data_IF_331002830945
#
_entry.id   IF_331002830945
#
_cell.length_a   1.000
_cell.length_b   1.000
_cell.length_c   1.000
_cell.angle_alpha   90.00
_cell.angle_beta   90.00
_cell.angle_gamma   90.00
#
_symmetry.space_group_name_H-M   'P 1'
#
loop_
_entity.id
_entity.type
_entity.pdbx_description
1 polymer ?
#
# COMPACT_ATOMS: atom_id res chain seq x y z
N UNK A 1 -4.82 -52.50 -40.75
CA UNK A 1 -4.60 -51.21 -41.77
C UNK A 1 -4.62 -50.17 -40.34
N UNK A 2 -3.93 -49.26 -39.53
CA UNK A 2 -3.95 -48.49 -38.58
C UNK A 2 -4.28 -47.22 -39.14
N UNK A 3 -5.70 -46.61 -39.19
CA UNK A 3 -6.12 -45.09 -39.61
C UNK A 3 -5.98 -44.20 -38.22
N UNK A 4 -5.72 -44.24 -36.86
CA UNK A 4 -6.01 -43.51 -36.00
C UNK A 4 -4.76 -43.81 -34.71
N UNK A 5 -3.71 -42.41 -35.44
CA UNK A 5 -2.06 -42.41 -35.13
C UNK A 5 -1.96 -41.19 -35.42
N UNK A 6 -2.34 -39.89 -35.97
CA UNK A 6 -1.89 -38.34 -36.43
C UNK A 6 -3.09 -37.56 -35.52
N UNK A 7 -4.11 -37.85 -35.40
CA UNK A 7 -5.31 -36.97 -34.91
C UNK A 7 -5.42 -36.35 -33.31
N UNK A 8 -4.71 -37.71 -32.56
CA UNK A 8 -4.26 -37.04 -31.03
C UNK A 8 -3.81 -36.48 -30.53
N UNK A 9 -2.00 -36.30 -31.26
CA UNK A 9 -1.32 -35.64 -31.04
C UNK A 9 -1.41 -34.01 -31.35
N UNK A 10 -2.26 -33.42 -32.68
CA UNK A 10 -2.77 -32.39 -32.82
C UNK A 10 -3.89 -32.06 -31.85
N UNK A 11 -4.26 -32.73 -30.96
CA UNK A 11 -5.90 -32.06 -29.96
C UNK A 11 -4.71 -31.95 -28.50
N UNK A 12 -4.06 -32.83 -28.03
CA UNK A 12 -3.00 -32.50 -27.17
C UNK A 12 -1.87 -31.16 -27.23
N UNK A 13 -1.31 -30.21 -28.28
CA UNK A 13 -0.56 -29.76 -28.14
C UNK A 13 -1.60 -28.28 -28.30
N UNK A 14 -2.44 -27.79 -29.02
CA UNK A 14 -3.72 -27.01 -28.52
C UNK A 14 -4.06 -26.62 -27.54
N UNK A 15 -3.84 -27.79 -26.85
CA UNK A 15 -4.58 -27.87 -25.40
C UNK A 15 -3.45 -27.53 -23.94
N UNK A 16 -2.02 -27.42 -24.47
CA UNK A 16 -1.04 -27.54 -24.07
C UNK A 16 -0.74 -25.97 -23.76
N UNK A 17 -1.26 -25.18 -25.56
CA UNK A 17 -0.93 -23.76 -25.89
C UNK A 17 -1.74 -23.38 -25.17
N UNK A 18 -3.03 -23.45 -24.81
CA UNK A 18 -4.19 -22.56 -24.41
C UNK A 18 -3.82 -22.76 -22.88
N UNK A 19 -3.74 -23.51 -22.49
CA UNK A 19 -3.23 -24.01 -20.58
C UNK A 19 -2.26 -23.17 -20.69
N UNK A 20 -0.92 -22.53 -21.81
CA UNK A 20 0.24 -21.89 -21.38
C UNK A 20 -0.33 -20.27 -21.39
N UNK A 21 -0.99 -20.14 -22.36
CA UNK A 21 -1.90 -18.72 -23.13
C UNK A 21 -3.15 -18.45 -21.81
N UNK A 22 -3.58 -19.29 -21.04
CA UNK A 22 -4.26 -19.11 -20.00
C UNK A 22 -3.78 -18.90 -18.71
N UNK A 23 -2.42 -19.36 -18.32
CA UNK A 23 -1.69 -19.27 -17.05
C UNK A 23 -0.85 -18.09 -17.35
N UNK A 24 -0.07 -17.66 -18.41
CA UNK A 24 0.24 -16.80 -18.89
C UNK A 24 -0.43 -15.53 -18.89
N UNK A 25 -1.60 -15.21 -19.29
CA UNK A 25 -2.87 -14.51 -19.15
C UNK A 25 -2.97 -13.92 -17.75
N UNK A 26 -3.47 -15.34 -16.84
CA UNK A 26 -3.81 -14.80 -15.77
C UNK A 26 -2.42 -14.36 -14.74
N UNK A 27 -1.37 -14.76 -15.17
CA UNK A 27 0.21 -14.61 -14.51
C UNK A 27 -0.14 -12.51 -14.77
N UNK A 28 0.19 -12.31 -16.11
CA UNK A 28 0.03 -10.68 -16.30
C UNK A 28 -1.60 -9.58 -15.53
N UNK A 29 -2.89 -10.38 -15.33
CA UNK A 29 -3.69 -9.62 -14.87
C UNK A 29 -3.17 -9.22 -13.47
N UNK A 30 -2.17 -9.05 -13.21
CA UNK A 30 -1.92 -8.57 -11.38
C UNK A 30 -0.42 -7.98 -11.68
N UNK A 31 0.15 -8.12 -12.82
CA UNK A 31 1.23 -7.01 -12.90
C UNK A 31 0.97 -5.89 -13.07
N UNK A 32 1.41 -4.55 -12.30
CA UNK A 32 1.06 -3.13 -12.79
C UNK A 32 0.66 -1.86 -11.90
N UNK A 33 0.37 -0.84 -11.98
CA UNK A 33 -0.08 -0.11 -11.08
C UNK A 33 -2.06 0.00 -11.21
N UNK A 34 -2.47 -0.47 -9.99
CA UNK A 34 -3.77 -0.55 -10.28
C UNK A 34 -4.54 1.01 -9.40
N UNK A 35 -4.93 1.66 -10.24
CA UNK A 35 -5.83 2.90 -9.85
C UNK A 35 -6.72 2.77 -9.56
N UNK A 36 -7.73 3.85 -8.31
CA UNK A 36 -8.73 4.01 -8.46
C UNK A 36 -9.44 5.18 -7.98
N UNK A 37 -10.69 5.76 -8.52
CA UNK A 37 -11.18 6.92 -8.80
C UNK A 37 -12.17 7.35 -7.70
N UNK A 38 -12.35 8.86 -7.15
CA UNK A 38 -13.55 9.43 -6.91
C UNK A 38 -14.82 9.21 -7.88
N UNK A 39 -15.79 9.57 -7.50
CA UNK A 39 -16.76 9.77 -8.43
C UNK A 39 -16.72 11.28 -9.40
N UNK A 40 -16.25 12.12 -8.55
CA UNK A 40 -15.84 13.31 -9.34
C UNK A 40 -14.61 13.20 -10.73
N UNK A 41 -13.65 12.01 -10.99
CA UNK A 41 -13.25 11.70 -11.07
C UNK A 41 -11.58 12.10 -10.65
N UNK A 42 -11.32 12.43 -9.31
CA UNK A 42 -10.10 12.75 -9.09
C UNK A 42 -9.97 11.14 -8.40
N UNK A 43 -8.19 11.15 -8.41
CA UNK A 43 -7.68 10.16 -7.65
C UNK A 43 -7.45 9.54 -6.38
N UNK A 44 -8.01 8.52 -6.03
CA UNK A 44 -8.11 8.07 -4.86
C UNK A 44 -7.50 7.12 -4.46
N UNK A 45 -6.68 6.26 -5.18
CA UNK A 45 -6.03 5.28 -4.66
C UNK A 45 -4.62 4.61 -6.02
N UNK A 46 -3.49 4.45 -5.51
CA UNK A 46 -2.94 4.02 -6.83
C UNK A 46 -1.72 2.74 -5.56
N UNK A 47 -2.12 1.57 -6.16
CA UNK A 47 -1.13 0.80 -5.44
C UNK A 47 -0.47 -0.09 -6.63
N UNK A 48 0.75 -0.36 -6.48
CA UNK A 48 1.79 -1.30 -7.19
C UNK A 48 1.72 -2.86 -6.75
N UNK A 49 1.03 -3.75 -7.84
CA UNK A 49 1.07 -4.89 -7.25
C UNK A 49 2.30 -5.65 -8.16
N UNK A 50 2.42 -6.76 -7.98
CA UNK A 50 3.30 -7.81 -8.52
C UNK A 50 2.72 -9.25 -8.27
N UNK A 51 2.38 -10.36 -9.28
CA UNK A 51 2.20 -11.49 -9.14
C UNK A 51 0.66 -11.71 -8.68
N UNK A 52 -0.23 -10.96 -7.83
CA UNK A 52 -1.23 -10.43 -7.39
C UNK A 52 -1.29 -10.12 -5.66
N UNK A 53 -0.18 -9.48 -5.49
CA UNK A 53 0.37 -8.98 -4.48
C UNK A 53 0.54 -7.31 -4.59
N UNK A 54 0.56 -6.47 -3.45
CA UNK A 54 0.66 -5.54 -3.61
C UNK A 54 1.93 -5.75 -3.49
N UNK A 55 2.88 -5.15 -3.78
CA UNK A 55 4.51 -4.82 -4.33
C UNK A 55 4.77 -3.61 -4.79
N UNK A 56 5.31 -2.57 -4.08
CA UNK A 56 6.07 -1.20 -4.22
C UNK A 56 5.14 -0.05 -3.59
N UNK A 57 4.66 0.87 -3.60
CA UNK A 57 4.33 1.91 -3.38
C UNK A 57 2.66 1.87 -3.31
N UNK A 58 1.71 2.28 -2.08
CA UNK A 58 0.49 2.20 -2.11
C UNK A 58 0.23 3.87 -1.77
N UNK A 59 -0.36 4.66 -2.23
CA UNK A 59 -1.15 5.77 -2.32
C UNK A 59 -2.40 5.91 -2.58
N UNK A 60 -2.75 6.63 -1.05
CA UNK A 60 -4.06 7.18 -1.06
C UNK A 60 -4.51 8.44 -0.96
N UNK A 61 -5.59 9.04 -1.43
CA UNK A 61 -5.83 10.74 -1.92
C UNK A 61 -6.68 11.17 -0.84
N UNK A 62 -7.24 12.25 -0.55
CA UNK A 62 -8.50 12.84 -0.49
C UNK A 62 -9.39 13.12 -1.78
N UNK A 63 -10.74 13.49 -1.57
CA UNK A 63 -11.29 14.11 -2.76
C UNK A 63 -11.12 15.24 -3.28
N UNK A 64 -10.38 16.28 -2.63
CA UNK A 64 -9.35 17.30 -3.05
C UNK A 64 -8.38 17.13 -3.71
N UNK A 65 -7.65 15.84 -3.99
CA UNK A 65 -6.63 15.46 -4.67
C UNK A 65 -5.23 15.38 -3.56
N UNK A 66 -5.15 15.78 -2.61
CA UNK A 66 -3.98 15.59 -1.56
C UNK A 66 -3.67 14.51 -1.07
N UNK A 67 -2.53 14.21 -0.61
CA UNK A 67 -1.76 13.08 -0.10
C UNK A 67 -2.59 12.51 0.99
N UNK A 68 -3.22 11.19 1.27
CA UNK A 68 -3.83 11.36 2.29
C UNK A 68 -3.07 9.94 3.09
N UNK A 69 -2.54 9.27 2.48
CA UNK A 69 -1.48 7.97 2.99
C UNK A 69 -0.29 7.45 1.66
N UNK A 70 1.12 7.21 2.27
CA UNK A 70 2.17 6.57 1.40
C UNK A 70 2.49 5.22 2.49
N UNK A 71 1.96 4.19 2.03
CA UNK A 71 2.76 3.03 2.30
C UNK A 71 3.86 2.26 1.46
N UNK A 72 4.50 1.34 1.64
CA UNK A 72 5.83 0.89 1.01
C UNK A 72 4.98 -0.74 1.53
N UNK A 73 4.82 -2.14 0.49
CA UNK A 73 4.61 -3.57 0.50
C UNK A 73 5.84 -3.87 -0.05
N UNK A 74 5.95 -4.84 -0.07
CA UNK A 74 6.74 -6.40 -0.25
C UNK A 74 5.99 -7.78 -0.21
N UNK A 75 5.85 -7.85 -1.35
CA UNK A 75 5.18 -9.47 -1.63
C UNK A 75 3.60 -9.25 -0.63
N UNK A 76 3.14 -8.18 -0.56
CA UNK A 76 2.00 -8.23 0.38
C UNK A 76 1.99 -7.92 1.69
N UNK A 77 3.28 -7.68 1.88
CA UNK A 77 3.84 -7.19 3.49
C UNK A 77 4.27 -5.91 3.50
N UNK A 78 3.20 -5.54 4.22
CA UNK A 78 3.34 -3.96 4.75
C UNK A 78 5.32 -4.12 5.52
N UNK A 79 6.27 -2.83 4.69
CA UNK A 79 7.49 -2.82 5.14
C UNK A 79 7.82 -1.18 5.00
N UNK A 80 8.49 -1.05 6.08
CA UNK A 80 9.41 0.67 6.19
C UNK A 80 8.29 2.00 6.46
N UNK A 81 8.66 2.93 6.38
CA UNK A 81 8.02 4.27 6.84
C UNK A 81 6.87 4.27 5.77
N UNK A 82 5.57 4.53 6.67
CA UNK A 82 4.22 4.90 6.21
C UNK A 82 4.17 6.16 7.20
N UNK A 83 3.56 6.98 5.91
CA UNK A 83 3.65 8.11 5.96
C UNK A 83 1.72 8.85 6.00
N UNK A 84 1.07 9.32 6.88
CA UNK A 84 -0.41 9.97 6.45
C UNK A 84 -0.24 11.37 7.09
N UNK A 85 -1.34 12.16 5.78
CA UNK A 85 -1.33 13.26 6.00
C UNK A 85 -2.94 13.61 6.70
N UNK A 86 -3.41 15.20 7.09
CA UNK A 86 -4.09 15.82 7.18
C UNK A 86 -4.54 16.37 5.54
N UNK A 87 -5.97 16.36 5.45
CA UNK A 87 -6.47 16.96 4.38
C UNK A 87 -5.80 18.53 3.77
N UNK A 88 -5.20 19.31 4.61
CA UNK A 88 -4.45 20.21 4.53
C UNK A 88 -2.97 20.29 3.62
N UNK A 89 -2.61 19.05 3.57
CA UNK A 89 -1.27 18.30 3.29
C UNK A 89 -0.45 18.40 4.62
N UNK A 90 -0.53 18.67 5.57
CA UNK A 90 0.27 18.50 7.19
C UNK A 90 0.62 16.94 7.12
N UNK A 91 1.30 16.36 7.47
CA UNK A 91 2.13 15.56 8.26
C UNK A 91 1.34 14.68 9.30
N UNK A 92 0.36 13.88 9.61
CA UNK A 92 0.02 13.52 10.45
C UNK A 92 0.74 12.43 11.74
N UNK A 93 0.93 11.20 10.35
CA UNK A 93 1.83 10.73 10.99
C UNK A 93 2.89 10.06 10.34
N UNK A 94 4.27 9.67 11.03
CA UNK A 94 5.23 9.01 10.54
C UNK A 94 5.20 7.65 11.29
N UNK A 95 5.19 6.15 10.63
CA UNK A 95 5.50 5.43 11.72
C UNK A 95 6.01 4.30 10.57
N UNK A 96 6.65 3.60 11.36
CA UNK A 96 7.99 2.67 10.36
C UNK A 96 6.81 1.17 10.82
N UNK A 97 6.92 0.54 10.01
CA UNK A 97 6.42 -0.96 10.10
C UNK A 97 7.57 -2.48 9.56
N UNK A 98 7.43 -3.54 10.34
CA UNK A 98 8.81 -4.60 9.45
C UNK A 98 7.50 -5.92 9.82
N UNK A 99 7.28 -6.10 9.07
CA UNK A 99 6.69 -7.54 8.51
C UNK A 99 4.78 -7.16 8.95
N UNK A 100 4.45 -5.68 8.63
CA UNK A 100 3.00 -5.63 9.03
C UNK A 100 2.86 -5.65 10.28
N UNK A 101 3.80 -5.03 11.05
CA UNK A 101 4.03 -4.44 12.76
C UNK A 101 4.55 -3.55 12.40
N UNK A 102 4.26 -2.44 13.71
CA UNK A 102 4.51 -1.48 13.98
C UNK A 102 5.65 -1.72 14.99
N UNK A 103 7.26 -0.53 14.51
CA UNK A 103 8.53 -0.95 15.23
C UNK A 103 9.22 0.29 14.44
N UNK A 104 10.03 0.32 16.19
CA UNK A 104 10.81 1.62 16.13
C UNK A 104 9.29 2.61 16.70
N UNK A 105 10.08 4.11 15.96
CA UNK A 105 9.79 5.21 16.41
C UNK A 105 8.30 5.67 15.86
N UNK A 106 7.32 5.65 16.32
CA UNK A 106 5.87 6.74 15.63
C UNK A 106 6.28 7.93 16.00
N UNK A 107 5.64 8.89 15.36
CA UNK A 107 5.49 10.12 14.79
C UNK A 107 4.14 10.53 14.94
N UNK A 108 3.38 11.58 15.44
CA UNK A 108 1.61 11.91 15.46
C UNK A 108 2.10 13.21 15.84
N UNK A 109 1.29 13.99 14.90
CA UNK A 109 1.25 15.43 14.55
C UNK A 109 -0.22 16.14 14.59
N UNK A 110 0.03 16.75 15.51
CA UNK A 110 -1.46 17.74 15.14
C UNK A 110 -1.84 18.61 13.88
N UNK A 111 -2.82 19.01 13.11
CA UNK A 111 -3.49 19.97 12.16
C UNK A 111 -2.54 21.02 11.98
N UNK A 112 -1.71 21.59 12.77
CA UNK A 112 -0.48 23.08 12.58
C UNK A 112 0.64 22.37 12.24
N UNK A 113 1.18 21.20 12.37
CA UNK A 113 2.59 20.14 12.11
C UNK A 113 3.03 20.17 13.39
N UNK A 114 2.71 20.57 14.69
CA UNK A 114 3.16 20.42 15.80
C UNK A 114 3.09 19.07 16.48
N UNK A 115 4.08 18.61 16.81
CA UNK A 115 4.13 16.71 17.10
C UNK A 115 3.82 16.60 18.64
N UNK A 116 2.52 16.25 18.51
CA UNK A 116 1.65 15.64 19.54
C UNK A 116 1.97 14.97 20.42
N UNK A 117 2.43 13.67 19.88
CA UNK A 117 3.06 12.27 20.38
C UNK A 117 3.90 11.43 19.80
N UNK A 118 4.66 11.00 20.48
CA UNK A 118 5.45 9.62 20.07
C UNK A 118 5.52 8.71 20.87
N UNK A 119 5.76 7.31 19.90
CA UNK A 119 5.70 6.16 20.89
C UNK A 119 6.66 5.11 20.26
N UNK A 120 7.64 4.51 21.26
CA UNK A 120 8.47 3.22 20.32
C UNK A 120 7.64 1.79 20.12
N UNK A 121 7.64 1.17 19.55
CA UNK A 121 7.03 0.27 19.58
C UNK A 121 7.79 -0.79 19.22
N UNK A 122 7.91 -2.00 19.39
CA UNK A 122 7.96 -3.37 19.12
C UNK A 122 6.69 -4.67 19.25
N UNK A 123 7.23 -5.19 17.64
CA UNK A 123 5.78 -6.36 17.38
C UNK A 123 4.57 -5.87 17.66
N UNK A 124 4.34 -4.56 17.30
CA UNK A 124 3.23 -3.83 17.26
C UNK A 124 2.69 -3.51 19.03
N UNK A 125 3.48 -3.89 19.54
CA UNK A 125 3.27 -2.69 21.01
C UNK A 125 4.11 -1.73 21.60
N UNK A 126 3.16 -1.40 22.05
CA UNK A 126 3.94 0.54 22.83
C UNK A 126 5.13 -0.08 23.76
N UNK A 127 6.29 0.45 23.86
CA UNK A 127 7.41 0.35 24.78
C UNK A 127 7.40 1.39 25.45
N UNK A 128 7.48 2.32 25.00
CA UNK A 128 7.63 3.87 25.90
C UNK A 128 6.61 4.85 24.45
N UNK A 129 6.23 5.85 25.65
CA UNK A 129 5.14 6.67 24.72
C UNK A 129 5.27 8.03 25.50
N UNK A 130 5.54 9.49 24.91
CA UNK A 130 5.86 10.43 25.42
C UNK A 130 4.96 11.01 25.27
N UNK A 131 3.42 11.83 25.85
CA UNK A 131 3.11 13.08 25.03
C UNK A 131 3.27 14.52 25.18
N UNK A 132 3.59 15.42 24.36
CA UNK A 132 3.91 16.69 23.86
C UNK A 132 3.02 17.55 24.51
N UNK A 133 3.00 18.13 25.55
CA UNK A 133 2.28 19.58 25.98
C UNK A 133 2.63 20.77 25.56
N UNK A 134 2.26 21.51 24.71
CA UNK A 134 2.59 22.83 24.69
C UNK A 134 1.48 23.59 24.72
N UNK A 135 1.95 24.41 26.30
CA UNK A 135 1.51 25.23 26.87
C UNK A 135 1.30 26.98 25.94
N UNK A 136 0.10 26.54 25.91
CA UNK A 136 -0.35 27.95 24.86
C UNK A 136 0.41 29.15 25.52
N UNK A 137 1.03 29.72 25.39
CA UNK A 137 1.68 30.97 26.13
C UNK A 137 0.34 32.31 25.45
N UNK A 138 -0.41 32.31 26.41
CA UNK A 138 -1.37 33.15 26.79
C UNK A 138 -0.32 35.02 26.60
N UNK A 139 0.24 35.50 25.60
CA UNK A 139 0.33 36.70 25.60
C UNK A 139 -1.07 37.67 25.72
N UNK A 140 -1.04 37.77 26.63
CA UNK A 140 -1.90 39.21 27.02
C UNK A 140 -1.10 40.25 26.63
N UNK A 141 -1.98 40.69 25.59
CA UNK A 141 -1.75 42.37 25.24
C UNK A 141 -2.96 42.91 25.24
#
# INVERSE_FOLDING_TARGET
MHKYSVAFFAFSLLLLAALGAFTFYELNRHHGEIKEYYANGTLRSAVIFKHGKPDGVARTYYPNGNLRREAYFQNGVQQGVTRSYYENGQLKSEEYYENSKLEGVAKFYEPDGRLQWEAVFHQGRIIDSTLKNYTRSTTQD
#
